data_IF_307140624270
#
_entry.id   IF_307140624270
#
_cell.length_a   1.000
_cell.length_b   1.000
_cell.length_c   1.000
_cell.angle_alpha   90.00
_cell.angle_beta   90.00
_cell.angle_gamma   90.00
#
_symmetry.space_group_name_H-M   'P 1'
#
loop_
_entity.id
_entity.type
_entity.pdbx_description
1 polymer ?
#
# COMPACT_ATOMS: atom_id res chain seq x y z
N UNK A 1 -15.30 4.11 41.70
CA UNK A 1 -14.45 3.70 40.70
C UNK A 1 -15.10 1.99 39.70
N UNK A 2 -15.94 1.44 40.46
CA UNK A 2 -16.16 0.19 39.37
C UNK A 2 -16.66 0.41 38.25
N UNK A 3 -17.77 1.65 38.50
CA UNK A 3 -18.52 1.57 36.68
C UNK A 3 -17.72 2.49 36.02
N UNK A 4 -16.52 3.43 36.15
CA UNK A 4 -15.49 4.32 35.57
C UNK A 4 -14.64 3.39 35.43
N UNK A 5 -13.86 2.09 36.07
CA UNK A 5 -13.63 0.68 35.30
C UNK A 5 -14.07 0.28 34.38
N UNK A 6 -15.71 -0.27 34.44
CA UNK A 6 -16.61 -0.79 33.31
C UNK A 6 -16.46 -0.30 32.38
N UNK A 7 -16.70 1.07 32.16
CA UNK A 7 -17.12 2.63 30.88
C UNK A 7 -15.65 1.97 29.98
N UNK A 8 -14.42 2.21 30.80
CA UNK A 8 -13.30 2.35 30.33
C UNK A 8 -12.79 1.36 29.47
N UNK A 9 -13.50 0.35 30.07
CA UNK A 9 -13.06 -1.45 29.64
C UNK A 9 -13.60 -1.69 28.47
N UNK A 10 -15.30 -1.08 28.80
CA UNK A 10 -16.40 -1.57 27.33
C UNK A 10 -15.18 -0.75 26.03
N UNK A 11 -15.09 0.53 26.31
CA UNK A 11 -14.98 1.41 25.14
C UNK A 11 -13.49 1.22 24.24
N UNK A 12 -12.65 0.60 25.07
CA UNK A 12 -11.13 -0.22 25.11
C UNK A 12 -11.88 -1.25 23.64
N UNK A 13 -12.45 -1.94 24.44
CA UNK A 13 -13.14 -3.49 23.83
C UNK A 13 -13.76 -3.23 23.05
N UNK A 14 -14.70 -2.55 22.11
CA UNK A 14 -15.18 -2.14 21.38
C UNK A 14 -14.19 -1.44 20.44
N UNK A 15 -13.49 -0.15 20.73
CA UNK A 15 -12.07 0.35 19.81
C UNK A 15 -11.76 -0.94 18.93
N UNK A 16 -11.23 -1.28 20.35
CA UNK A 16 -10.46 -3.07 19.70
C UNK A 16 -11.31 -3.69 18.51
N UNK A 17 -12.50 -4.16 18.75
CA UNK A 17 -13.22 -4.67 17.92
C UNK A 17 -13.25 -4.05 16.56
N UNK A 18 -13.50 -2.93 17.02
CA UNK A 18 -13.68 -2.12 15.31
C UNK A 18 -12.68 -2.01 14.59
N UNK A 19 -11.44 -1.34 15.40
CA UNK A 19 -10.41 -1.90 14.39
C UNK A 19 -9.67 -3.04 13.84
N UNK A 20 -9.73 -4.01 14.66
CA UNK A 20 -9.54 -5.48 14.17
C UNK A 20 -10.37 -5.83 13.00
N UNK A 21 -11.71 -5.37 13.09
CA UNK A 21 -12.67 -5.89 11.86
C UNK A 21 -12.44 -5.21 10.93
N UNK A 22 -12.25 -3.56 10.85
CA UNK A 22 -11.51 -2.66 9.86
C UNK A 22 -10.10 -3.17 9.07
N UNK A 23 -8.93 -3.49 9.92
CA UNK A 23 -8.10 -4.53 9.38
C UNK A 23 -8.04 -5.58 9.15
N UNK A 24 -9.11 -6.39 9.31
CA UNK A 24 -9.55 -7.56 8.68
C UNK A 24 -10.09 -7.63 7.45
N UNK A 25 -11.06 -6.35 7.07
CA UNK A 25 -11.63 -6.46 6.12
C UNK A 25 -10.84 -5.75 5.07
N UNK A 26 -9.94 -4.65 5.41
CA UNK A 26 -9.13 -4.11 4.22
C UNK A 26 -7.98 -5.36 3.86
N UNK A 27 -7.62 -6.37 4.87
CA UNK A 27 -6.98 -7.79 4.35
C UNK A 27 -7.46 -8.27 3.27
N UNK A 28 -8.74 -8.70 3.43
CA UNK A 28 -9.08 -9.62 2.67
C UNK A 28 -9.94 -8.66 0.96
N UNK A 29 -10.25 -6.95 1.17
CA UNK A 29 -10.58 -6.42 0.25
C UNK A 29 -8.73 -6.21 -0.36
N UNK A 30 -7.71 -6.24 -0.14
CA UNK A 30 -6.05 -5.59 -0.37
C UNK A 30 -6.30 -7.14 -1.13
N UNK A 31 -6.25 -8.37 -0.63
CA UNK A 31 -5.93 -9.54 -1.07
C UNK A 31 -6.89 -10.14 -2.37
N UNK A 32 -8.15 -9.66 -2.67
CA UNK A 32 -8.77 -9.92 -3.56
C UNK A 32 -8.52 -8.72 -5.05
N UNK A 33 -7.71 -7.09 -4.17
CA UNK A 33 -7.43 -6.46 -5.22
C UNK A 33 -6.06 -6.85 -5.93
N UNK A 34 -5.60 -7.62 -5.09
CA UNK A 34 -3.83 -8.04 -5.84
C UNK A 34 -4.47 -9.11 -6.78
N UNK A 35 -5.05 -9.70 -6.57
CA UNK A 35 -5.64 -10.95 -7.71
C UNK A 35 -6.21 -10.28 -9.06
N UNK A 36 -7.12 -9.17 -8.83
CA UNK A 36 -8.30 -8.69 -9.98
C UNK A 36 -7.05 -7.70 -10.44
N UNK A 37 -6.44 -6.98 -10.14
CA UNK A 37 -5.62 -5.98 -10.86
C UNK A 37 -4.95 -6.71 -12.23
N UNK A 38 -4.94 -5.99 -13.31
CA UNK A 38 -4.82 -6.53 -14.42
C UNK A 38 -3.58 -6.85 -14.83
N UNK A 39 -3.31 -8.17 -15.11
CA UNK A 39 -2.02 -8.93 -15.14
C UNK A 39 -1.40 -8.82 -16.80
N UNK A 40 -1.02 -7.40 -16.79
CA UNK A 40 0.39 -7.54 -18.34
C UNK A 40 1.20 -7.88 -17.73
N UNK A 41 1.69 -9.23 -17.88
CA UNK A 41 2.74 -10.28 -17.29
C UNK A 41 4.03 -9.61 -17.93
N UNK A 42 5.38 -8.89 -17.59
CA UNK A 42 6.51 -9.31 -18.48
C UNK A 42 7.34 -10.66 -18.95
N UNK A 43 7.74 -10.65 -20.08
CA UNK A 43 8.28 -11.63 -20.57
C UNK A 43 9.34 -12.40 -19.17
N UNK A 44 10.42 -11.31 -18.69
CA UNK A 44 11.62 -11.46 -17.49
C UNK A 44 10.55 -12.32 -16.20
N UNK A 45 10.91 -13.12 -15.56
CA UNK A 45 10.01 -13.46 -14.63
C UNK A 45 10.51 -12.80 -12.94
N UNK A 46 11.80 -12.24 -13.00
CA UNK A 46 12.17 -11.43 -12.26
C UNK A 46 11.56 -9.89 -12.24
N UNK A 47 10.95 -9.33 -13.51
CA UNK A 47 10.26 -8.01 -13.55
C UNK A 47 8.60 -8.16 -12.96
N UNK A 48 8.14 -10.01 -13.36
CA UNK A 48 7.00 -10.23 -12.36
C UNK A 48 6.92 -10.09 -11.11
N UNK A 49 7.98 -10.61 -10.44
CA UNK A 49 8.22 -10.63 -9.35
C UNK A 49 7.74 -9.08 -8.50
N UNK A 50 8.57 -8.24 -9.12
CA UNK A 50 8.89 -6.79 -8.63
C UNK A 50 7.63 -6.21 -9.00
N UNK A 51 6.73 -6.66 -10.36
CA UNK A 51 5.22 -5.72 -9.91
C UNK A 51 4.30 -6.96 -9.48
N UNK A 52 4.43 -7.98 -8.51
CA UNK A 52 3.79 -8.54 -8.00
C UNK A 52 4.19 -7.45 -6.71
N UNK A 53 5.28 -7.90 -6.34
CA UNK A 53 5.46 -6.84 -4.50
C UNK A 53 4.94 -5.39 -5.05
N UNK A 54 4.60 -4.60 -5.80
CA UNK A 54 4.10 -3.51 -6.13
C UNK A 54 2.48 -3.26 -6.15
N UNK A 55 1.61 -4.75 -6.55
CA UNK A 55 0.24 -4.84 -6.47
C UNK A 55 -0.14 -5.81 -4.81
N UNK A 56 0.72 -6.46 -4.21
CA UNK A 56 0.59 -7.00 -3.14
C UNK A 56 0.98 -6.27 -1.86
N UNK A 57 1.38 -5.43 -1.92
CA UNK A 57 1.72 -3.79 -1.06
C UNK A 57 1.06 -2.67 -1.01
N UNK A 58 -0.20 -2.77 -2.77
CA UNK A 58 -0.78 -1.92 -2.25
C UNK A 58 0.21 -0.52 -2.83
N UNK A 59 1.45 -0.02 -3.47
CA UNK A 59 1.92 0.94 -4.10
C UNK A 59 0.93 1.47 -4.96
N UNK A 60 0.03 1.10 -5.66
CA UNK A 60 -0.56 1.96 -6.96
C UNK A 60 -1.71 2.66 -6.12
N UNK A 61 -2.16 1.93 -4.84
CA UNK A 61 -3.02 3.04 -3.89
C UNK A 61 -3.00 4.70 -3.87
N UNK A 62 -1.32 4.89 -3.68
CA UNK A 62 -1.09 6.49 -3.84
C UNK A 62 -0.22 6.71 -5.00
N UNK A 63 0.32 5.68 -6.16
CA UNK A 63 1.23 6.01 -6.71
C UNK A 63 0.78 5.83 -8.14
N UNK A 64 -0.70 5.79 -8.25
CA UNK A 64 -1.45 5.39 -9.99
C UNK A 64 -2.63 6.12 -9.52
N UNK A 65 -3.00 7.06 -10.74
CA UNK A 65 -4.17 7.53 -10.70
C UNK A 65 -5.66 6.60 -10.83
N UNK A 66 -5.63 4.95 -11.03
CA UNK A 66 -6.54 4.84 -11.28
C UNK A 66 -6.54 3.67 -10.59
N UNK A 67 -6.04 3.71 -9.29
CA UNK A 67 -6.27 2.60 -8.14
C UNK A 67 -7.89 2.25 -7.53
N UNK A 68 -8.41 1.38 -7.33
CA UNK A 68 -9.94 1.40 -7.01
C UNK A 68 -9.51 1.57 -5.39
N UNK A 69 -10.14 2.45 -4.88
CA UNK A 69 -10.20 2.37 -3.11
C UNK A 69 -11.15 1.40 -2.93
N UNK A 70 -11.21 1.39 -1.69
CA UNK A 70 -11.70 0.46 -0.53
C UNK A 70 -13.01 1.83 0.09
N UNK A 71 -14.59 1.35 0.51
CA UNK A 71 -15.65 1.77 0.66
C UNK A 71 -15.20 2.76 1.83
N UNK A 72 -14.65 2.81 2.27
CA UNK A 72 -13.91 3.97 3.66
C UNK A 72 -13.37 4.92 3.26
N UNK A 73 -12.94 4.76 2.00
CA UNK A 73 -12.12 6.21 1.64
C UNK A 73 -13.16 7.38 1.29
N UNK A 74 -14.71 6.66 1.55
CA UNK A 74 -15.68 7.91 1.05
C UNK A 74 -15.79 8.72 2.76
N UNK A 75 -15.11 7.97 3.65
CA UNK A 75 -15.88 9.04 4.49
C UNK A 75 -14.93 10.22 4.98
N UNK A 76 -15.91 11.15 5.92
CA UNK A 76 -15.23 12.64 5.50
C UNK A 76 -13.62 12.69 6.53
N UNK A 77 -13.19 12.07 7.54
CA UNK A 77 -11.74 11.88 7.49
C UNK A 77 -10.85 10.87 7.04
N UNK A 78 -11.13 9.56 6.87
CA UNK A 78 -10.39 8.72 5.84
C UNK A 78 -9.96 9.39 4.64
N UNK A 79 -11.62 9.95 4.18
CA UNK A 79 -11.28 10.48 2.51
C UNK A 79 -10.29 11.59 2.53
N UNK A 80 -9.94 12.68 3.71
CA UNK A 80 -9.22 13.98 3.91
C UNK A 80 -7.81 13.31 3.56
N UNK A 81 -7.49 12.58 4.17
CA UNK A 81 -6.01 11.72 5.02
C UNK A 81 -5.82 11.19 3.59
N UNK A 82 -6.90 10.12 3.04
CA UNK A 82 -6.15 9.07 1.97
C UNK A 82 -6.16 10.10 0.91
N UNK A 83 -6.89 11.25 0.03
CA UNK A 83 -6.64 12.30 -0.67
C UNK A 83 -5.44 12.99 -0.33
N UNK A 84 -4.76 13.27 0.73
CA UNK A 84 -3.78 13.94 1.02
C UNK A 84 -2.60 12.59 0.26
N UNK A 85 -2.71 11.82 0.78
CA UNK A 85 -1.79 10.74 0.57
C UNK A 85 -1.48 10.51 -1.02
N UNK A 86 -2.76 10.13 -1.46
CA UNK A 86 -3.26 9.91 -2.75
C UNK A 86 -2.07 10.83 -3.53
N UNK A 87 -2.59 12.34 -3.52
CA UNK A 87 -1.95 13.33 -4.17
C UNK A 87 -0.36 13.90 -3.93
N UNK A 88 0.33 13.24 -2.46
CA UNK A 88 1.67 13.19 -2.35
C UNK A 88 2.29 12.23 -3.03
N UNK A 89 1.79 11.12 -3.11
CA UNK A 89 2.19 9.90 -3.38
C UNK A 89 2.33 10.21 -4.93
N UNK A 90 1.33 10.25 -5.73
CA UNK A 90 1.12 10.89 -7.10
C UNK A 90 2.84 11.33 -7.61
N UNK A 91 2.32 12.43 -7.11
CA UNK A 91 3.12 13.67 -7.36
C UNK A 91 4.89 13.43 -7.18
N UNK A 92 5.15 12.70 -6.52
CA UNK A 92 6.53 12.13 -5.55
C UNK A 92 7.15 11.39 -6.70
N UNK A 93 5.88 10.66 -6.65
CA UNK A 93 6.52 9.11 -7.92
C UNK A 93 5.65 8.36 -8.62
N UNK A 94 6.00 8.41 -10.06
CA UNK A 94 4.61 7.72 -10.91
C UNK A 94 4.60 6.02 -11.15
N UNK A 95 3.76 5.09 -10.67
CA UNK A 95 4.35 3.51 -10.85
C UNK A 95 4.00 3.24 -12.45
N UNK A 96 2.93 4.34 -12.96
CA UNK A 96 2.51 3.65 -14.05
C UNK A 96 3.82 3.64 -15.28
N UNK A 97 5.09 5.08 -15.41
CA UNK A 97 5.96 4.85 -15.41
C UNK A 97 6.71 3.53 -15.69
N UNK A 98 7.13 2.94 -14.49
CA UNK A 98 7.90 2.28 -13.89
C UNK A 98 7.35 0.57 -14.53
N UNK A 99 5.43 0.63 -13.91
CA UNK A 99 5.19 -0.78 -14.32
C UNK A 99 5.41 -1.07 -15.98
N UNK A 100 5.15 0.22 -16.57
CA UNK A 100 5.10 -0.07 -18.75
C UNK A 100 6.37 -0.15 -18.48
N UNK A 101 7.52 0.25 -18.14
CA UNK A 101 8.69 -0.38 -18.23
C UNK A 101 9.35 -1.90 -18.09
N UNK A 102 8.76 -2.36 -16.37
CA UNK A 102 9.29 -3.75 -16.24
C UNK A 102 8.09 -4.63 -16.89
N UNK A 103 6.90 -3.89 -17.52
CA UNK A 103 6.07 -4.97 -18.72
C UNK A 103 6.75 -5.26 -19.82
N UNK A 104 7.60 -3.73 -20.56
CA UNK A 104 7.81 -3.83 -22.04
C UNK A 104 9.33 -4.53 -21.64
N UNK A 105 9.72 -5.10 -20.40
CA UNK A 105 11.12 -5.36 -20.57
C UNK A 105 12.01 -4.44 -21.18
N UNK A 106 12.12 -3.25 -20.64
CA UNK A 106 13.27 -1.80 -21.18
C UNK A 106 13.45 -1.53 -19.38
N UNK A 107 14.27 -0.71 -19.69
CA UNK A 107 14.87 0.05 -18.84
C UNK A 107 14.03 1.23 -17.97
N UNK A 108 13.77 0.90 -16.54
CA UNK A 108 12.70 1.85 -15.52
C UNK A 108 13.63 3.46 -15.62
N UNK A 109 13.36 4.08 -15.79
CA UNK A 109 13.71 5.29 -15.82
C UNK A 109 14.03 6.19 -14.92
N UNK A 110 15.70 6.27 -14.66
CA UNK A 110 16.85 6.67 -13.51
C UNK A 110 16.43 7.37 -12.25
N UNK A 111 15.65 8.48 -12.98
CA UNK A 111 14.99 9.26 -12.05
C UNK A 111 13.93 8.36 -10.95
N UNK A 112 13.01 7.79 -11.43
CA UNK A 112 11.89 6.83 -10.77
C UNK A 112 12.70 5.81 -9.93
N UNK A 113 13.84 4.71 -10.19
CA UNK A 113 14.24 4.18 -9.54
C UNK A 113 15.55 4.75 -8.80
N UNK A 114 16.07 5.89 -8.58
CA UNK A 114 16.75 6.77 -7.22
C UNK A 114 15.26 7.10 -6.26
N UNK A 115 14.11 7.04 -6.36
CA UNK A 115 13.16 7.78 -5.91
C UNK A 115 12.76 6.33 -4.93
N UNK A 116 13.30 5.05 -6.05
CA UNK A 116 12.35 3.88 -5.09
C UNK A 116 13.78 3.16 -4.41
N UNK A 117 14.60 3.41 -5.07
CA UNK A 117 16.11 3.44 -3.82
C UNK A 117 16.39 4.40 -2.45
N UNK A 118 15.68 5.40 -2.91
CA UNK A 118 15.94 6.30 -1.38
C UNK A 118 14.74 5.59 -0.52
N UNK A 119 13.86 5.51 -0.67
CA UNK A 119 12.38 5.10 0.22
C UNK A 119 12.85 3.65 0.88
N UNK A 120 13.25 2.69 -0.15
CA UNK A 120 13.28 1.60 0.19
C UNK A 120 14.53 1.28 1.23
N UNK A 121 15.69 2.10 0.83
CA UNK A 121 16.92 2.33 2.20
C UNK A 121 16.58 3.12 3.48
N UNK A 122 15.56 4.04 3.11
CA UNK A 122 15.72 4.76 4.48
C UNK A 122 14.50 4.18 4.94
N UNK A 123 13.52 3.03 4.78
CA UNK A 123 12.29 2.64 5.29
C UNK A 123 10.94 4.03 5.23
N UNK A 124 11.36 4.45 4.68
CA UNK A 124 10.09 5.42 4.68
C UNK A 124 8.96 5.33 3.86
N UNK A 125 8.89 4.49 3.53
CA UNK A 125 7.32 3.57 2.39
C UNK A 125 7.66 2.55 2.50
N UNK A 126 5.85 1.67 3.10
CA UNK A 126 4.75 2.56 3.07
C UNK A 126 5.22 3.45 4.16
N UNK A 127 4.07 4.39 4.68
CA UNK A 127 4.24 5.22 5.71
C UNK A 127 3.44 4.69 6.34
N UNK A 128 3.69 4.87 7.51
CA UNK A 128 3.36 4.81 9.22
C UNK A 128 1.72 4.79 8.93
N UNK A 129 1.29 5.19 8.50
CA UNK A 129 -0.28 5.49 8.47
C UNK A 129 -0.95 4.78 7.70
N UNK A 130 -0.40 4.42 6.08
CA UNK A 130 -1.29 3.10 5.32
C UNK A 130 -0.97 1.81 6.20
N UNK A 131 0.11 1.67 6.70
CA UNK A 131 0.35 -0.05 7.75
C UNK A 131 -0.01 0.27 8.99
N UNK A 132 -0.75 0.79 9.71
CA UNK A 132 -1.62 0.81 10.26
C UNK A 132 -2.63 0.06 10.30
N UNK A 133 -3.44 0.15 9.15
CA UNK A 133 -4.91 -0.59 8.40
C UNK A 133 -4.42 -1.78 7.53
N UNK A 134 -3.14 -1.44 6.82
CA UNK A 134 -2.76 -2.34 5.67
C UNK A 134 -1.99 -3.06 6.53
N UNK A 135 -1.35 -4.24 7.16
CA UNK A 135 -0.79 -4.57 7.97
C UNK A 135 0.20 -5.71 6.83
N UNK A 136 -0.06 -6.01 5.82
CA UNK A 136 0.17 -6.95 5.24
C UNK A 136 0.57 -5.96 3.63
N UNK A 137 0.93 -4.77 3.44
CA UNK A 137 1.39 -3.84 3.35
C UNK A 137 2.62 -3.62 3.61
N UNK A 138 3.56 -3.86 4.57
CA UNK A 138 4.86 -3.61 5.28
C UNK A 138 5.63 -4.23 3.92
N UNK A 139 6.98 -3.85 3.41
CA UNK A 139 7.67 -4.54 2.75
C UNK A 139 8.70 -5.23 3.87
N UNK A 140 9.08 -6.18 3.83
CA UNK A 140 9.77 -6.97 4.63
C UNK A 140 11.57 -6.80 3.65
N UNK A 141 12.45 -7.04 4.51
CA UNK A 141 14.11 -7.16 4.16
C UNK A 141 14.14 -7.68 2.82
N UNK A 142 13.79 -9.03 2.71
CA UNK A 142 14.17 -9.67 1.62
C UNK A 142 12.89 -9.31 0.16
N UNK A 143 11.74 -8.44 0.41
CA UNK A 143 11.44 -8.03 -0.60
C UNK A 143 12.06 -6.75 -1.32
N UNK A 144 12.20 -5.95 0.14
CA UNK A 144 13.59 -5.09 -0.25
C UNK A 144 14.50 -4.76 -1.09
N UNK A 145 15.32 -6.22 -0.73
CA UNK A 145 16.46 -6.35 -1.66
C UNK A 145 16.14 -6.84 -2.79
N UNK A 146 15.08 -7.36 -2.84
CA UNK A 146 14.69 -8.22 -4.10
C UNK A 146 13.85 -6.83 -5.11
N UNK A 147 13.86 -5.78 -4.80
CA UNK A 147 13.10 -4.13 -5.00
C UNK A 147 14.56 -3.46 -5.96
N UNK A 148 15.35 -3.90 -4.79
CA UNK A 148 16.48 -3.59 -5.25
C UNK A 148 17.95 -3.87 -6.52
N UNK A 149 17.42 -5.19 -6.43
CA UNK A 149 18.70 -5.89 -7.36
C UNK A 149 17.73 -6.35 -8.49
#
# INVERSE_FOLDING_TARGET
MKKITLYATTVITVGLLCYLGLSGYVWYYDKQRSKKSDVQASVVGENNKILGYFREKGCDYCHTPSAELPFYSSFPVAKQLMDYDIQLGYKSFNLEAVRAALIADTPVPQSELNKIEWVMQHQTMPPTRYVALHWAGGVSDKERTDILN
#
